data_IF_221677093973
#
_entry.id   IF_221677093973
#
_cell.length_a   1.000
_cell.length_b   1.000
_cell.length_c   1.000
_cell.angle_alpha   90.00
_cell.angle_beta   90.00
_cell.angle_gamma   90.00
#
_symmetry.space_group_name_H-M   'P 1'
#
loop_
_entity.id
_entity.type
_entity.pdbx_description
1 polymer ?
#
# COMPACT_ATOMS: atom_id res chain seq x y z
N UNK A 1 -14.41 8.88 29.50
CA UNK A 1 -15.44 8.49 29.15
C UNK A 1 -15.44 8.40 27.61
N UNK A 2 -15.29 7.10 26.79
CA UNK A 2 -15.32 6.80 25.67
C UNK A 2 -16.89 6.54 25.33
N UNK A 3 -16.69 7.93 24.38
CA UNK A 3 -18.04 7.91 23.58
C UNK A 3 -18.03 6.62 22.75
N UNK A 4 -19.29 5.61 23.05
CA UNK A 4 -19.73 4.92 22.08
C UNK A 4 -19.68 5.70 20.95
N UNK A 5 -19.50 4.97 19.95
CA UNK A 5 -19.81 5.57 18.19
C UNK A 5 -20.92 5.52 18.78
N UNK A 6 -21.72 6.55 18.30
CA UNK A 6 -23.22 6.21 18.27
C UNK A 6 -23.74 5.65 17.07
N UNK A 7 -25.11 4.56 17.47
CA UNK A 7 -25.80 3.90 17.09
C UNK A 7 -26.44 4.27 15.32
N UNK A 8 -25.97 5.34 15.09
CA UNK A 8 -26.34 6.20 14.06
C UNK A 8 -25.01 6.53 13.03
N UNK A 9 -24.09 6.50 13.41
CA UNK A 9 -22.73 6.59 12.30
C UNK A 9 -22.82 5.55 11.23
N UNK A 10 -22.84 6.01 9.89
CA UNK A 10 -22.36 4.80 9.04
C UNK A 10 -21.69 4.76 8.53
N UNK A 11 -21.19 3.35 8.85
CA UNK A 11 -19.79 2.47 8.36
C UNK A 11 -20.22 0.99 7.50
N UNK A 12 -18.99 0.57 6.79
CA UNK A 12 -19.27 -0.11 6.17
C UNK A 12 -19.35 -1.37 6.47
N UNK A 13 -19.22 -1.34 7.57
CA UNK A 13 -19.47 -3.41 8.16
C UNK A 13 -21.00 -3.35 8.32
N UNK A 14 -22.11 -2.13 8.80
CA UNK A 14 -23.05 -2.37 8.89
C UNK A 14 -23.85 -2.41 7.46
N UNK A 15 -23.24 -1.62 6.49
CA UNK A 15 -23.54 -2.00 4.96
C UNK A 15 -23.05 -3.04 4.44
N UNK A 16 -22.73 -4.34 5.30
CA UNK A 16 -22.22 -5.76 4.78
C UNK A 16 -20.95 -5.57 3.81
N UNK A 17 -20.23 -4.25 4.12
CA UNK A 17 -19.08 -4.42 3.06
C UNK A 17 -17.56 -4.22 4.10
N UNK A 18 -16.54 -5.01 3.55
CA UNK A 18 -15.52 -5.29 4.12
C UNK A 18 -14.41 -5.05 2.76
N UNK A 19 -12.92 -4.74 3.81
CA UNK A 19 -11.64 -4.96 2.82
C UNK A 19 -11.34 -6.32 2.26
N UNK A 20 -11.57 -6.36 0.70
CA UNK A 20 -10.95 -7.56 0.24
C UNK A 20 -9.50 -7.32 -0.05
N UNK A 21 -8.94 -8.69 -0.03
CA UNK A 21 -7.46 -8.75 -0.12
C UNK A 21 -7.03 -8.38 -1.51
N UNK A 22 -6.08 -8.19 -1.71
CA UNK A 22 -5.38 -7.12 -3.09
C UNK A 22 -5.47 -8.33 -4.37
N UNK A 23 -5.44 -10.01 -4.35
CA UNK A 23 -5.25 -10.48 -5.04
C UNK A 23 -6.88 -10.89 -5.90
N UNK A 24 -7.79 -10.34 -5.18
CA UNK A 24 -8.83 -10.49 -5.79
C UNK A 24 -9.28 -9.38 -7.38
N UNK A 25 -10.61 -9.69 -7.99
CA UNK A 25 -10.11 -9.35 -9.31
C UNK A 25 -10.24 -7.76 -9.67
N UNK A 26 -9.41 -7.08 -9.98
CA UNK A 26 -9.47 -5.10 -10.12
C UNK A 26 -10.10 -4.87 -11.47
N UNK A 27 -10.95 -3.60 -11.46
CA UNK A 27 -11.27 -2.80 -12.21
C UNK A 27 -10.11 -2.28 -13.11
N UNK A 28 -9.51 -1.52 -11.82
CA UNK A 28 -7.83 -1.58 -12.60
C UNK A 28 -7.16 -0.88 -10.94
N UNK A 29 -6.03 -0.47 -11.82
CA UNK A 29 -4.93 0.11 -10.80
C UNK A 29 -4.71 1.19 -10.91
N UNK A 30 -5.02 2.39 -9.31
CA UNK A 30 -4.41 4.20 -9.56
C UNK A 30 -3.22 3.73 -9.58
N UNK A 31 -2.65 5.21 -9.59
CA UNK A 31 -0.93 5.75 -9.49
C UNK A 31 -0.98 7.37 -9.61
N UNK A 32 -0.58 8.11 -8.94
CA UNK A 32 0.07 9.13 -9.39
C UNK A 32 1.48 9.32 -10.17
N UNK A 33 1.27 10.39 -10.25
CA UNK A 33 2.60 11.00 -11.45
C UNK A 33 3.54 11.94 -10.34
N UNK A 34 4.58 11.61 -10.45
CA UNK A 34 5.60 12.37 -9.51
C UNK A 34 5.78 13.90 -9.75
N UNK A 35 5.06 15.03 -9.37
CA UNK A 35 5.22 16.12 -9.17
C UNK A 35 6.37 16.67 -8.04
N UNK A 36 6.92 16.38 -6.76
CA UNK A 36 7.73 16.96 -6.25
C UNK A 36 9.18 16.49 -6.48
N UNK A 37 10.10 17.25 -6.23
CA UNK A 37 11.16 16.83 -6.51
C UNK A 37 11.88 16.50 -5.11
N UNK A 38 11.62 17.16 -4.04
CA UNK A 38 12.05 16.66 -2.59
C UNK A 38 12.16 15.24 -1.76
N UNK A 39 11.57 14.74 -2.07
CA UNK A 39 11.73 12.70 -2.01
C UNK A 39 12.83 12.45 -2.51
N UNK A 40 13.62 13.38 -3.82
CA UNK A 40 14.11 12.42 -4.85
C UNK A 40 15.80 13.40 -4.69
N UNK A 41 15.63 14.43 -3.90
CA UNK A 41 16.79 14.84 -3.33
C UNK A 41 17.07 16.09 -4.49
N UNK A 42 16.66 16.39 -5.86
CA UNK A 42 16.43 17.17 -7.05
C UNK A 42 15.83 16.69 -8.29
N UNK A 43 15.71 18.02 -9.44
CA UNK A 43 14.89 17.62 -10.18
C UNK A 43 15.19 16.83 -11.24
N UNK A 44 16.75 16.22 -11.59
CA UNK A 44 17.29 15.15 -11.82
C UNK A 44 16.60 14.05 -11.50
N UNK A 45 16.96 13.77 -9.87
CA UNK A 45 16.22 12.72 -8.98
C UNK A 45 14.80 12.34 -9.73
N UNK A 46 14.02 13.35 -10.05
CA UNK A 46 12.32 13.46 -10.55
C UNK A 46 12.32 12.72 -11.44
N UNK A 47 12.55 13.51 -12.62
CA UNK A 47 12.63 12.93 -13.72
C UNK A 47 13.46 11.12 -14.25
N UNK A 48 14.01 10.98 -13.07
CA UNK A 48 14.31 9.64 -13.57
C UNK A 48 13.32 8.97 -12.57
N UNK A 49 13.02 9.22 -11.99
CA UNK A 49 11.65 8.30 -11.02
C UNK A 49 10.89 8.52 -12.17
N UNK A 50 10.31 9.66 -12.71
CA UNK A 50 9.42 9.83 -13.97
C UNK A 50 9.59 8.44 -14.90
N UNK A 51 11.20 8.47 -15.25
CA UNK A 51 10.96 7.41 -16.25
C UNK A 51 10.46 5.73 -15.35
N UNK A 52 10.93 5.43 -14.30
CA UNK A 52 10.12 4.27 -13.79
C UNK A 52 8.88 3.99 -13.56
N UNK A 53 8.09 5.53 -12.95
CA UNK A 53 7.07 5.24 -12.88
C UNK A 53 6.19 5.18 -14.26
N UNK A 54 6.37 5.63 -14.96
CA UNK A 54 6.04 5.44 -16.63
C UNK A 54 6.57 3.90 -16.81
N UNK A 55 7.37 3.34 -16.34
CA UNK A 55 7.72 1.43 -16.55
C UNK A 55 6.82 0.74 -16.17
N UNK A 56 6.36 1.14 -14.47
CA UNK A 56 5.72 0.44 -13.69
C UNK A 56 4.15 0.73 -14.50
N UNK A 57 4.03 1.69 -14.79
CA UNK A 57 2.52 1.62 -15.48
C UNK A 57 2.69 1.42 -16.74
N UNK A 58 3.17 1.38 -17.94
CA UNK A 58 3.58 0.40 -18.37
C UNK A 58 3.11 -1.66 -18.22
N UNK A 59 4.08 -1.51 -17.45
CA UNK A 59 3.92 -3.37 -16.93
C UNK A 59 2.80 -3.46 -16.62
N UNK A 60 2.07 -2.91 -15.54
CA UNK A 60 0.55 -2.77 -15.06
C UNK A 60 -0.24 -2.94 -16.12
N UNK A 61 -0.05 -2.20 -17.36
CA UNK A 61 -1.14 -1.72 -18.40
C UNK A 61 -1.33 -3.94 -19.38
N UNK A 62 0.02 -4.18 -18.92
CA UNK A 62 0.26 -5.40 -19.65
C UNK A 62 -0.89 -6.25 -18.87
N UNK A 63 -1.94 -6.32 -18.16
CA UNK A 63 -2.50 -6.75 -17.31
C UNK A 63 -3.82 -6.37 -16.80
N UNK A 64 -4.05 -4.79 -16.52
CA UNK A 64 -5.31 -4.47 -16.35
C UNK A 64 -5.08 -2.72 -16.51
N UNK A 65 -6.54 -2.49 -16.76
CA UNK A 65 -6.53 -1.00 -17.18
C UNK A 65 -5.45 0.26 -15.65
N UNK A 66 -5.15 0.77 -16.21
CA UNK A 66 -3.81 1.84 -15.19
C UNK A 66 -4.86 3.28 -15.67
N UNK A 67 -5.06 3.93 -14.46
CA UNK A 67 -5.55 5.02 -14.36
C UNK A 67 -4.49 6.61 -13.47
N UNK A 68 -3.26 7.14 -14.43
CA UNK A 68 -2.62 7.97 -13.51
C UNK A 68 -3.36 8.84 -12.91
N UNK A 69 -3.25 9.37 -12.20
CA UNK A 69 -3.92 10.74 -11.41
C UNK A 69 -2.59 11.69 -11.91
N UNK A 70 -3.08 12.93 -12.43
CA UNK A 70 -2.14 13.97 -12.71
C UNK A 70 -2.64 15.57 -12.58
N UNK A 71 -1.82 16.34 -11.74
CA UNK A 71 -1.86 17.96 -11.91
C UNK A 71 -2.02 18.32 -13.93
N UNK A 72 -2.60 19.69 -13.84
CA UNK A 72 -3.11 19.67 -15.31
C UNK A 72 -1.48 20.38 -15.85
N UNK A 73 -0.75 20.59 -15.02
CA UNK A 73 0.23 21.11 -15.94
C UNK A 73 1.25 20.17 -16.05
N UNK A 74 1.08 18.80 -15.79
CA UNK A 74 2.01 17.45 -15.71
C UNK A 74 1.01 16.23 -16.90
N UNK A 75 0.07 16.89 -17.53
CA UNK A 75 -0.57 16.14 -18.35
C UNK A 75 0.04 15.14 -19.19
N UNK A 76 0.29 16.45 -19.94
CA UNK A 76 0.74 16.19 -21.42
C UNK A 76 2.15 15.40 -21.32
N UNK A 77 3.04 15.90 -20.42
CA UNK A 77 4.46 15.12 -19.81
C UNK A 77 4.40 13.49 -19.90
N UNK A 78 3.39 13.60 -18.90
CA UNK A 78 3.11 12.14 -18.14
C UNK A 78 2.03 11.04 -19.30
N UNK A 79 1.06 11.73 -20.15
CA UNK A 79 0.66 11.34 -21.45
C UNK A 79 1.55 10.61 -21.97
N UNK A 80 2.93 11.54 -22.66
CA UNK A 80 4.01 11.03 -23.41
C UNK A 80 4.63 10.32 -22.98
N UNK A 81 5.45 10.24 -21.50
CA UNK A 81 6.26 8.77 -20.98
C UNK A 81 5.32 7.81 -20.90
N UNK A 82 3.81 7.67 -20.40
CA UNK A 82 3.38 6.88 -19.91
C UNK A 82 3.30 6.00 -21.14
N UNK A 83 2.89 6.70 -22.41
CA UNK A 83 2.47 5.99 -23.90
C UNK A 83 1.17 5.60 -23.71
N UNK A 84 0.67 4.66 -24.87
CA UNK A 84 -0.75 4.05 -25.23
C UNK A 84 -1.15 3.29 -24.10
N UNK A 85 -2.38 3.23 -23.72
CA UNK A 85 -2.80 2.03 -22.43
C UNK A 85 -3.47 2.53 -21.30
N UNK A 86 -2.76 3.84 -21.05
CA UNK A 86 -2.92 4.45 -19.27
C UNK A 86 -4.01 5.61 -19.81
N UNK A 87 -4.75 5.77 -18.51
CA UNK A 87 -6.13 6.28 -18.83
C UNK A 87 -5.06 7.63 -17.72
N UNK A 88 -5.83 8.89 -18.55
CA UNK A 88 -5.46 9.82 -16.76
C UNK A 88 -6.61 10.64 -16.21
N UNK A 89 -6.88 10.83 -15.14
CA UNK A 89 -7.39 11.51 -14.25
C UNK A 89 -6.90 12.71 -13.39
N UNK A 90 -7.19 14.06 -13.78
CA UNK A 90 -6.72 15.52 -13.59
C UNK A 90 -7.53 15.37 -12.16
N UNK A 91 -6.34 15.81 -11.53
CA UNK A 91 -6.72 16.35 -9.86
C UNK A 91 -5.55 16.94 -9.60
N UNK A 92 -5.44 17.85 -8.63
CA UNK A 92 -4.62 18.69 -8.13
C UNK A 92 -4.21 17.37 -6.98
N UNK A 93 -2.90 17.24 -6.66
CA UNK A 93 -1.77 16.51 -6.21
C UNK A 93 -0.57 17.32 -5.69
N UNK A 94 -0.27 17.03 -4.14
CA UNK A 94 1.23 17.48 -3.94
C UNK A 94 2.07 16.11 -3.73
N UNK A 95 2.11 14.93 -4.04
CA UNK A 95 3.02 14.12 -4.03
C UNK A 95 2.23 12.96 -4.75
N UNK A 96 3.01 11.49 -4.91
CA UNK A 96 2.36 10.61 -5.63
C UNK A 96 2.36 9.17 -5.29
N UNK A 97 2.41 9.34 -3.59
CA UNK A 97 2.24 7.80 -2.80
C UNK A 97 0.79 7.46 -2.61
N UNK A 98 0.42 7.16 -4.44
CA UNK A 98 -0.92 6.03 -4.19
C UNK A 98 -1.65 5.28 -3.45
N UNK A 99 -0.65 4.39 -2.67
CA UNK A 99 -1.09 3.80 -1.81
C UNK A 99 -1.83 4.18 -0.68
N UNK A 100 -0.89 5.39 0.08
CA UNK A 100 -1.31 6.16 1.25
C UNK A 100 -2.68 7.49 0.97
N UNK A 101 -2.30 8.04 -0.29
CA UNK A 101 -3.56 9.28 -0.90
C UNK A 101 -5.00 8.66 -1.12
N UNK A 102 -4.96 7.29 -1.96
CA UNK A 102 -5.99 6.77 -2.20
C UNK A 102 -7.46 6.56 -1.21
N UNK A 103 -8.19 6.40 -1.72
CA UNK A 103 -9.13 5.47 -0.23
C UNK A 103 -8.72 4.00 -0.71
N UNK A 104 -8.93 3.61 0.27
CA UNK A 104 -9.12 1.98 0.85
C UNK A 104 -10.47 1.28 -0.21
N UNK A 105 -10.67 0.43 -1.34
CA UNK A 105 -11.76 0.53 -1.15
C UNK A 105 -12.33 -1.13 -0.51
N UNK A 106 -13.77 -1.27 -0.15
CA UNK A 106 -14.27 -1.96 0.22
C UNK A 106 -15.79 -2.69 -0.67
N UNK A 107 -15.97 -3.92 -0.65
CA UNK A 107 -17.41 -4.76 -0.97
C UNK A 107 -17.78 -5.53 -0.07
N UNK A 108 -18.71 -5.86 -1.20
CA UNK A 108 -19.78 -6.26 -0.19
C UNK A 108 -19.56 -8.00 -0.35
N UNK A 109 -18.59 -8.71 -1.07
CA UNK A 109 -18.17 -9.74 -1.60
C UNK A 109 -19.31 -10.52 -2.68
N UNK A 110 -20.06 -9.46 -3.35
CA UNK A 110 -20.64 -10.17 -4.57
C UNK A 110 -20.27 -9.00 -5.94
N UNK A 111 -21.01 -7.89 -6.01
CA UNK A 111 -20.47 -7.01 -6.89
C UNK A 111 -20.48 -5.47 -6.47
N UNK A 112 -21.07 -5.21 -5.49
CA UNK A 112 -20.96 -3.82 -4.86
C UNK A 112 -20.08 -3.27 -4.14
N UNK A 113 -18.98 -2.16 -4.36
CA UNK A 113 -18.00 -1.68 -4.20
C UNK A 113 -18.79 0.03 -3.46
N UNK A 114 -17.48 -0.16 -2.70
CA UNK A 114 -17.68 1.12 -2.25
C UNK A 114 -16.12 1.97 -1.71
N UNK A 115 -15.83 2.85 -0.94
CA UNK A 115 -14.42 3.49 -0.49
C UNK A 115 -14.26 4.39 0.39
N UNK A 116 -13.43 3.69 1.60
CA UNK A 116 -13.53 4.19 3.15
C UNK A 116 -11.91 5.34 2.29
N UNK A 117 -12.01 7.09 2.28
CA UNK A 117 -10.96 7.56 2.54
C UNK A 117 -10.91 7.68 3.76
N UNK A 118 -9.50 7.77 4.57
CA UNK A 118 -8.97 7.78 5.70
C UNK A 118 -8.20 9.06 5.76
N UNK A 119 -7.67 9.87 6.97
CA UNK A 119 -7.27 10.96 7.23
C UNK A 119 -5.65 10.77 6.75
N UNK A 120 -5.36 11.57 6.15
CA UNK A 120 -3.55 11.55 5.43
C UNK A 120 -2.93 13.05 5.83
N UNK A 121 -1.70 12.84 6.83
CA UNK A 121 -0.98 13.31 7.44
C UNK A 121 0.15 13.41 6.53
N UNK A 122 0.64 12.58 5.07
CA UNK A 122 2.06 13.22 5.06
C UNK A 122 3.33 12.28 6.17
N UNK A 123 2.55 11.43 6.34
CA UNK A 123 3.55 10.23 7.20
C UNK A 123 4.09 11.25 8.73
N UNK A 124 2.85 11.43 9.20
CA UNK A 124 3.56 12.55 10.20
C UNK A 124 3.84 13.96 10.51
N UNK A 125 3.24 14.03 9.20
CA UNK A 125 3.55 15.73 8.82
C UNK A 125 5.27 16.07 8.44
N UNK A 126 5.68 14.92 7.65
CA UNK A 126 7.18 15.30 7.06
C UNK A 126 7.48 16.12 6.39
N UNK A 127 6.04 15.80 5.31
CA UNK A 127 6.10 16.86 4.30
C UNK A 127 5.08 17.59 4.66
N UNK A 128 4.73 18.96 3.43
CA UNK A 128 4.26 20.35 3.19
C UNK A 128 4.50 21.02 2.13
N UNK A 129 3.26 21.16 1.04
CA UNK A 129 2.04 20.82 1.92
C UNK A 129 1.39 19.34 1.40
N UNK A 130 0.34 19.10 2.01
CA UNK A 130 -0.11 17.84 1.62
C UNK A 130 -2.06 17.63 1.86
N UNK A 131 -2.61 18.73 1.66
CA UNK A 131 -3.31 19.53 1.68
C UNK A 131 -4.39 18.64 0.47
N UNK A 132 -4.15 18.44 -0.64
CA UNK A 132 -4.52 17.97 -2.04
C UNK A 132 -4.41 16.34 -1.80
N UNK A 133 -3.32 16.06 -1.63
CA UNK A 133 -3.22 14.61 -1.09
C UNK A 133 -4.47 13.66 -0.01
N UNK A 134 -4.22 14.93 0.89
CA UNK A 134 -5.43 14.52 2.10
C UNK A 134 -7.25 14.27 1.27
N UNK A 135 -7.20 14.96 0.23
CA UNK A 135 -8.34 15.20 -0.12
C UNK A 135 -8.47 14.28 -1.17
N UNK A 136 -7.72 13.86 -1.54
CA UNK A 136 -7.56 12.90 -3.31
C UNK A 136 -8.35 11.73 -3.24
N UNK A 137 -8.81 10.97 -1.91
CA UNK A 137 -9.09 9.96 -1.89
C UNK A 137 -10.77 9.95 -1.66
N UNK A 138 -11.13 11.19 -1.02
CA UNK A 138 -12.27 11.69 -1.33
C UNK A 138 -12.80 12.26 -2.99
N UNK A 139 -12.07 12.92 -3.35
CA UNK A 139 -12.33 13.32 -4.58
C UNK A 139 -12.09 12.14 -6.09
N UNK A 140 -11.63 11.33 -5.75
CA UNK A 140 -11.91 9.92 -6.47
C UNK A 140 -12.84 9.01 -6.53
N UNK A 141 -13.71 9.07 -4.83
CA UNK A 141 -15.01 8.50 -4.73
C UNK A 141 -15.91 8.93 -5.26
N UNK A 142 -16.11 10.59 -5.43
CA UNK A 142 -16.70 11.35 -5.94
C UNK A 142 -16.76 11.75 -7.34
N UNK A 143 -15.73 11.58 -7.70
CA UNK A 143 -15.86 11.49 -9.48
C UNK A 143 -16.01 9.69 -10.11
N UNK A 144 -15.90 9.15 -9.31
CA UNK A 144 -15.91 7.55 -9.73
C UNK A 144 -17.96 7.31 -9.38
N UNK A 145 -18.84 8.36 -8.81
CA UNK A 145 -19.81 8.55 -8.10
C UNK A 145 -20.24 7.44 -7.47
N UNK A 146 -19.16 7.17 -6.35
CA UNK A 146 -19.27 5.81 -5.43
C UNK A 146 -19.79 6.42 -4.29
N UNK A 147 -20.50 5.35 -3.12
CA UNK A 147 -20.32 5.31 -1.92
C UNK A 147 -18.75 5.78 -1.15
N UNK A 148 -19.09 6.47 -0.43
CA UNK A 148 -17.73 7.37 0.77
C UNK A 148 -18.31 7.15 1.99
N UNK A 149 -17.05 6.62 2.57
CA UNK A 149 -17.31 6.42 4.27
C UNK A 149 -15.65 7.55 4.49
N UNK A 150 -16.14 8.81 5.26
CA UNK A 150 -14.99 8.95 6.05
C UNK A 150 -14.19 8.29 7.14
N UNK A 151 -12.89 7.55 7.23
CA UNK A 151 -12.12 6.92 8.21
C UNK A 151 -11.76 8.17 9.41
N UNK A 152 -11.76 7.68 10.56
CA UNK A 152 -12.28 8.95 12.06
C UNK A 152 -10.73 8.46 12.26
N UNK A 153 -9.26 8.42 11.40
CA UNK A 153 -8.70 7.92 12.20
C UNK A 153 -7.23 7.82 10.82
N UNK A 154 -6.37 8.94 11.21
CA UNK A 154 -4.84 8.76 10.54
C UNK A 154 -4.53 7.11 9.80
N UNK A 155 -4.48 6.89 8.85
CA UNK A 155 -4.35 5.76 8.11
C UNK A 155 -4.15 5.84 6.63
N UNK A 156 -2.68 4.65 6.98
CA UNK A 156 -1.92 4.74 5.39
C UNK A 156 -2.27 3.83 4.54
N UNK A 157 -2.58 3.21 3.28
CA UNK A 157 -2.85 1.89 2.76
C UNK A 157 -1.29 0.85 3.22
N UNK A 158 -0.23 1.44 2.81
CA UNK A 158 0.99 0.93 3.48
C UNK A 158 1.01 0.25 4.45
N UNK A 159 0.19 1.29 5.43
CA UNK A 159 0.35 0.85 6.74
C UNK A 159 -0.04 -0.77 7.01
N UNK A 160 -1.23 -1.07 6.52
CA UNK A 160 -1.52 -2.44 6.54
C UNK A 160 -1.80 -3.22 5.80
N UNK A 161 -1.72 -4.54 5.78
CA UNK A 161 -1.68 -5.85 4.63
C UNK A 161 -2.91 -6.63 4.90
N UNK A 162 -4.46 -7.08 4.37
CA UNK A 162 -5.56 -7.86 4.68
C UNK A 162 -5.46 -8.79 4.17
N UNK A 163 -6.42 -10.05 4.69
CA UNK A 163 -6.37 -11.03 3.63
C UNK A 163 -7.76 -11.60 3.16
N UNK A 164 -8.80 -10.55 3.15
CA UNK A 164 -9.89 -10.58 3.02
C UNK A 164 -10.84 -11.31 3.31
N UNK A 165 -10.35 -11.79 4.74
CA UNK A 165 -10.61 -13.03 5.71
C UNK A 165 -11.12 -12.46 7.07
N UNK A 166 -11.00 -11.15 7.17
CA UNK A 166 -10.73 -10.74 8.74
C UNK A 166 -9.35 -10.60 9.23
N UNK A 167 -8.34 -10.81 9.13
CA UNK A 167 -6.76 -10.75 9.61
C UNK A 167 -6.71 -9.59 8.31
N UNK A 168 -5.37 -8.79 9.38
CA UNK A 168 -4.84 -7.86 9.38
C UNK A 168 -3.90 -8.01 10.00
N UNK A 169 -2.59 -7.56 9.14
CA UNK A 169 -1.45 -6.91 9.60
C UNK A 169 -0.90 -6.03 9.06
N UNK A 170 -0.68 -5.51 10.70
CA UNK A 170 0.12 -4.03 10.69
C UNK A 170 1.16 -3.95 11.94
N UNK A 171 2.28 -2.65 12.01
CA UNK A 171 3.21 -2.63 12.97
C UNK A 171 3.14 -1.51 13.73
N UNK A 172 3.53 -2.14 14.86
CA UNK A 172 3.44 -1.09 16.45
C UNK A 172 4.48 0.17 16.23
N UNK A 173 5.13 0.15 15.28
CA UNK A 173 6.04 1.67 15.01
C UNK A 173 5.42 2.24 14.39
N UNK A 174 4.61 2.32 13.39
CA UNK A 174 3.56 2.98 12.35
C UNK A 174 2.20 3.46 12.96
N UNK A 175 1.43 2.47 13.28
CA UNK A 175 0.03 2.98 13.78
C UNK A 175 -0.27 3.17 15.45
N UNK A 176 0.81 2.61 16.15
CA UNK A 176 1.05 3.30 17.37
C UNK A 176 2.07 4.51 17.67
N UNK A 177 2.65 5.08 16.61
CA UNK A 177 3.35 6.19 16.95
C UNK A 177 2.21 7.21 16.78
N UNK A 178 3.51 8.61 17.68
CA UNK A 178 2.58 9.52 18.22
C UNK A 178 2.13 10.56 17.51
N UNK A 179 3.32 10.22 15.86
CA UNK A 179 2.53 11.17 15.33
C UNK A 179 1.16 10.56 14.10
N UNK A 180 1.08 9.39 14.65
CA UNK A 180 -0.33 9.01 13.69
C UNK A 180 -1.57 9.65 14.71
N UNK A 181 -1.66 8.78 15.36
CA UNK A 181 -3.17 8.78 16.55
C UNK A 181 -2.53 8.86 17.60
N UNK A 182 -2.16 9.96 17.81
CA UNK A 182 -1.75 10.02 19.66
C UNK A 182 -2.68 9.87 20.75
N UNK A 183 -3.76 10.05 20.44
CA UNK A 183 -5.19 10.31 21.36
C UNK A 183 -6.08 9.01 21.32
N UNK A 184 -5.34 7.71 20.63
CA UNK A 184 -5.97 6.54 20.34
C UNK A 184 -5.31 5.40 21.03
N UNK A 185 -5.65 4.70 21.75
CA UNK A 185 -5.59 3.11 22.18
C UNK A 185 -5.77 2.15 21.40
N UNK A 186 -4.55 1.13 21.44
CA UNK A 186 -4.50 0.20 20.34
C UNK A 186 -5.88 -0.39 19.95
N UNK A 187 -6.77 -0.59 21.10
CA UNK A 187 -7.94 -1.41 20.95
C UNK A 187 -8.51 -0.13 20.62
N UNK A 188 -8.59 0.90 20.28
CA UNK A 188 -9.82 1.84 20.18
C UNK A 188 -8.95 1.92 18.53
N UNK A 189 -7.69 1.57 17.88
CA UNK A 189 -7.31 1.28 16.29
C UNK A 189 -8.05 0.05 16.00
N UNK A 190 -7.80 -1.09 16.74
CA UNK A 190 -8.88 -2.25 16.79
C UNK A 190 -9.94 -1.78 16.32
N UNK A 191 -10.74 -1.14 17.06
CA UNK A 191 -12.36 -1.19 16.91
C UNK A 191 -12.58 -0.56 15.80
N UNK A 192 -11.94 0.83 15.11
CA UNK A 192 -11.88 1.43 14.00
C UNK A 192 -11.50 0.84 12.70
N UNK A 193 -10.37 -0.70 13.09
CA UNK A 193 -10.40 -1.59 11.80
C UNK A 193 -11.37 -2.62 11.85
N UNK A 194 -11.77 -2.55 12.65
CA UNK A 194 -12.96 -3.65 12.82
C UNK A 194 -14.43 -3.05 11.82
N UNK A 195 -14.68 -1.75 12.46
CA UNK A 195 -15.81 -1.06 11.83
C UNK A 195 -15.91 -0.59 10.17
N UNK A 196 -14.39 -0.41 9.90
CA UNK A 196 -14.48 0.39 8.52
C UNK A 196 -13.77 -0.82 7.68
N UNK A 197 -12.95 -1.67 7.91
CA UNK A 197 -12.44 -2.31 7.28
C UNK A 197 -13.14 -3.84 7.72
N UNK A 198 -13.86 -4.08 8.08
CA UNK A 198 -14.13 -5.89 8.35
C UNK A 198 -13.27 -6.45 9.33
N UNK A 199 -12.17 -5.86 9.99
CA UNK A 199 -10.99 -6.90 10.41
C UNK A 199 -11.91 -7.44 11.92
N UNK A 200 -11.33 -8.38 12.17
CA UNK A 200 -11.81 -8.94 12.95
C UNK A 200 -10.52 -9.65 14.30
N UNK A 201 -9.66 -9.64 13.61
CA UNK A 201 -8.16 -9.98 14.36
C UNK A 201 -6.81 -9.55 13.54
N UNK A 202 -6.38 -8.69 13.96
CA UNK A 202 -5.21 -7.73 14.29
C UNK A 202 -3.91 -8.40 14.56
N UNK A 203 -2.82 -8.43 14.05
CA UNK A 203 -1.35 -9.28 13.78
C UNK A 203 -0.55 -7.95 13.98
N UNK A 204 0.38 -8.03 15.39
CA UNK A 204 0.75 -6.84 15.30
C UNK A 204 2.44 -6.87 15.30
N UNK A 205 2.96 -6.52 13.79
CA UNK A 205 4.44 -6.48 14.06
C UNK A 205 5.16 -5.41 15.22
N UNK A 206 6.20 -5.51 14.99
CA UNK A 206 7.45 -4.50 15.97
C UNK A 206 7.60 -3.46 15.09
N UNK A 207 9.19 -3.69 14.59
CA UNK A 207 9.57 -2.35 14.00
C UNK A 207 9.78 -2.55 12.64
N UNK A 208 9.87 -1.80 11.49
CA UNK A 208 9.84 -1.69 10.03
C UNK A 208 11.82 -1.76 9.66
N UNK A 209 11.78 -1.54 8.21
CA UNK A 209 13.28 -1.63 8.05
C UNK A 209 13.79 -0.50 9.00
N UNK A 210 15.42 -0.73 8.78
CA UNK A 210 16.35 0.54 8.93
C UNK A 210 16.07 1.88 8.10
N UNK A 211 15.47 3.55 8.96
CA UNK A 211 15.90 4.20 8.05
C UNK A 211 14.38 4.72 7.38
N UNK A 212 13.42 3.22 7.69
CA UNK A 212 12.19 3.59 6.51
C UNK A 212 11.31 4.84 6.98
N UNK A 213 11.26 6.02 5.68
CA UNK A 213 10.39 7.04 5.57
C UNK A 213 9.35 6.97 6.38
N UNK A 214 8.41 5.68 6.51
CA UNK A 214 6.78 5.91 6.76
C UNK A 214 7.03 5.39 8.28
N UNK A 215 7.99 5.44 9.20
CA UNK A 215 7.62 4.74 10.08
C UNK A 215 7.07 3.31 10.72
N UNK A 216 7.48 2.50 9.72
CA UNK A 216 7.72 0.88 10.03
C UNK A 216 6.52 0.67 9.17
N UNK A 217 6.20 1.24 7.47
CA UNK A 217 4.99 0.87 6.98
C UNK A 217 5.25 -1.17 6.31
N UNK A 218 3.78 -2.04 6.73
CA UNK A 218 3.93 -3.18 6.74
C UNK A 218 4.42 -3.76 5.58
N UNK A 219 3.99 -2.68 4.23
CA UNK A 219 3.99 -3.48 3.01
C UNK A 219 5.40 -2.93 2.41
N UNK A 220 6.52 -2.87 3.23
CA UNK A 220 8.14 -3.20 3.30
C UNK A 220 8.44 -3.75 3.86
N UNK A 221 7.89 -4.60 4.58
CA UNK A 221 8.42 -5.96 5.64
C UNK A 221 7.62 -7.25 5.49
N UNK A 222 6.40 -7.46 5.32
CA UNK A 222 5.60 -8.49 4.95
C UNK A 222 4.22 -8.27 4.80
N UNK A 223 3.63 -9.24 3.26
CA UNK A 223 2.78 -9.07 3.06
C UNK A 223 1.72 -10.32 3.25
N UNK A 224 0.39 -10.30 2.85
CA UNK A 224 -0.21 -11.39 2.29
C UNK A 224 0.22 -12.25 0.82
N UNK A 225 0.44 -13.75 0.86
CA UNK A 225 0.57 -14.43 -0.41
C UNK A 225 -0.80 -15.09 -0.68
N UNK A 226 -1.56 -15.29 0.22
CA UNK A 226 -2.88 -15.72 0.14
C UNK A 226 -3.29 -16.28 1.43
N UNK A 227 -4.20 -16.93 1.14
CA UNK A 227 -5.36 -17.14 2.80
C UNK A 227 -4.11 -18.07 3.92
N UNK A 228 -4.31 -17.50 4.93
CA UNK A 228 -2.84 -17.73 5.68
C UNK A 228 -1.41 -17.68 5.33
N UNK A 229 -1.40 -17.70 4.68
CA UNK A 229 0.24 -17.76 3.65
C UNK A 229 0.89 -15.79 4.38
N UNK A 230 1.84 -15.45 4.75
CA UNK A 230 2.31 -14.74 4.45
C UNK A 230 3.96 -14.92 4.49
N UNK A 231 4.32 -13.59 3.17
CA UNK A 231 5.42 -13.15 2.96
C UNK A 231 6.09 -12.37 3.48
N UNK A 232 7.33 -12.16 3.95
CA UNK A 232 8.43 -11.46 5.09
C UNK A 232 9.39 -11.68 4.66
N UNK A 233 10.52 -10.22 4.93
CA UNK A 233 11.79 -10.41 4.76
C UNK A 233 12.66 -11.48 5.22
N UNK A 234 13.81 -12.17 4.73
CA UNK A 234 14.37 -13.37 5.25
C UNK A 234 14.95 -12.28 6.04
N UNK A 235 15.56 -13.01 7.35
CA UNK A 235 16.78 -11.64 8.09
C UNK A 235 18.23 -12.38 7.12
N UNK A 236 18.80 -10.84 7.17
CA UNK A 236 19.97 -11.44 6.52
C UNK A 236 21.55 -11.87 7.78
N UNK A 237 20.78 -12.35 8.77
CA UNK A 237 22.15 -13.15 9.54
C UNK A 237 23.26 -12.25 9.95
N UNK A 238 23.31 -10.83 9.82
CA UNK A 238 24.30 -10.29 9.85
C UNK A 238 24.58 -9.51 11.14
N UNK A 239 23.84 -9.73 12.25
CA UNK A 239 23.44 -9.02 13.56
C UNK A 239 23.19 -7.58 13.54
N UNK A 240 22.71 -7.25 12.32
CA UNK A 240 22.17 -5.32 12.26
C UNK A 240 20.73 -5.28 12.43
N UNK A 241 20.40 -4.11 12.65
CA UNK A 241 18.77 -3.66 12.73
C UNK A 241 17.98 -4.76 12.06
N UNK A 242 18.20 -4.46 10.90
CA UNK A 242 16.87 -5.70 9.84
C UNK A 242 17.38 -7.00 9.96
N UNK A 243 18.19 -7.24 11.24
CA UNK A 243 18.41 -9.00 11.29
C UNK A 243 17.56 -8.87 12.44
N UNK A 244 17.76 -8.01 13.30
CA UNK A 244 17.48 -8.20 15.13
C UNK A 244 15.40 -8.09 14.38
N UNK A 245 15.08 -6.94 13.77
CA UNK A 245 13.47 -6.71 13.45
C UNK A 245 13.41 -7.83 12.86
N UNK A 246 13.40 -8.23 11.65
CA UNK A 246 12.74 -9.44 11.18
C UNK A 246 12.71 -10.62 12.03
N UNK A 247 13.61 -11.07 12.80
CA UNK A 247 13.57 -12.05 14.01
C UNK A 247 12.89 -12.24 14.76
N UNK A 248 12.23 -10.59 15.03
CA UNK A 248 11.33 -10.45 16.12
C UNK A 248 9.88 -10.86 15.38
N UNK A 249 9.84 -9.67 14.35
CA UNK A 249 8.84 -9.79 13.42
C UNK A 249 8.44 -11.54 12.98
N UNK A 250 9.02 -12.01 12.42
CA UNK A 250 9.00 -13.88 12.45
C UNK A 250 8.95 -14.21 13.49
N UNK A 251 9.10 -14.06 14.22
CA UNK A 251 8.42 -14.77 15.96
C UNK A 251 7.05 -14.40 16.16
N UNK A 252 6.65 -13.40 16.42
CA UNK A 252 4.86 -12.27 16.39
C UNK A 252 4.41 -13.16 15.27
N UNK A 253 4.90 -13.18 13.92
CA UNK A 253 3.71 -14.23 13.14
C UNK A 253 3.89 -15.60 13.43
N UNK A 254 5.16 -16.37 14.30
CA UNK A 254 4.37 -17.59 14.51
C UNK A 254 3.71 -17.96 15.41
N UNK A 255 3.75 -16.91 16.41
CA UNK A 255 3.15 -16.88 17.62
C UNK A 255 1.48 -16.56 17.52
N UNK A 256 1.17 -15.81 16.43
CA UNK A 256 -0.10 -15.27 16.09
C UNK A 256 -1.11 -16.39 15.41
N UNK A 257 -2.22 -16.32 15.11
CA UNK A 257 -3.11 -17.09 14.44
C UNK A 257 -4.17 -15.61 13.57
N UNK A 258 -4.17 -16.44 12.76
CA UNK A 258 -5.07 -15.46 11.53
C UNK A 258 -6.61 -15.61 12.26
N UNK A 259 -8.10 -15.00 11.85
CA UNK A 259 -8.89 -14.96 11.75
C UNK A 259 -10.21 -16.05 11.84
N UNK A 260 -9.23 -17.47 11.77
CA UNK A 260 -10.05 -18.38 11.24
C UNK A 260 -9.28 -19.22 12.74
N UNK A 261 -8.08 -18.66 13.68
CA UNK A 261 -7.38 -19.08 14.66
C UNK A 261 -7.09 -19.96 14.01
N UNK A 262 -5.94 -20.11 12.48
CA UNK A 262 -5.04 -20.98 12.16
C UNK A 262 -3.62 -20.46 12.32
N UNK A 263 -2.82 -20.90 12.80
CA UNK A 263 -1.03 -20.16 12.13
C UNK A 263 -0.75 -20.24 10.68
N UNK A 264 -0.12 -19.34 10.54
CA UNK A 264 0.55 -18.61 9.33
C UNK A 264 1.44 -19.85 8.85
N UNK A 265 1.56 -20.03 7.36
CA UNK A 265 2.59 -20.61 6.51
C UNK A 265 3.51 -19.30 6.07
N UNK A 266 4.71 -18.98 6.41
CA UNK A 266 5.67 -18.38 6.75
C UNK A 266 6.78 -18.64 5.41
N UNK A 267 6.66 -17.85 4.88
CA UNK A 267 7.48 -17.81 3.11
C UNK A 267 8.61 -16.21 3.10
N UNK A 268 9.52 -16.68 3.14
CA UNK A 268 11.24 -15.91 3.27
C UNK A 268 11.08 -15.80 1.81
N UNK A 269 11.33 -13.81 2.03
CA UNK A 269 11.80 -13.67 0.64
C UNK A 269 13.58 -12.89 0.81
N UNK A 270 14.26 -13.14 0.23
CA UNK A 270 15.89 -12.53 0.40
C UNK A 270 15.83 -10.85 0.20
N UNK A 271 16.22 -10.36 1.42
CA UNK A 271 16.39 -8.82 1.51
C UNK A 271 17.77 -8.49 0.67
N UNK A 272 17.44 -7.18 -0.82
CA UNK A 272 18.15 -6.78 -1.58
C UNK A 272 19.59 -6.13 -0.55
N UNK A 273 20.58 -5.93 -0.95
CA UNK A 273 21.74 -5.92 -0.43
C UNK A 273 21.97 -4.32 -0.32
N UNK A 274 22.58 -3.75 1.09
CA UNK A 274 22.72 -2.43 1.16
C UNK A 274 22.80 -1.32 0.19
N UNK A 275 21.65 -0.43 -0.01
CA UNK A 275 22.27 1.11 -0.77
C UNK A 275 21.99 2.06 0.44
N UNK A 276 22.91 3.07 -0.13
CA UNK A 276 22.62 4.40 0.69
C UNK A 276 21.62 5.07 -0.84
N UNK A 277 20.95 6.13 0.08
CA UNK A 277 19.80 7.15 -0.70
C UNK A 277 20.40 8.28 -0.34
N UNK A 278 20.43 9.12 -1.34
CA UNK A 278 21.38 10.48 -1.77
C UNK A 278 21.37 11.34 -0.60
N UNK A 279 20.95 11.30 0.57
CA UNK A 279 20.40 12.39 1.51
C UNK A 279 21.77 10.87 3.00
N UNK A 280 22.33 9.69 2.20
CA UNK A 280 23.04 9.00 3.42
C UNK A 280 22.18 8.18 4.37
N UNK A 281 21.07 7.83 4.03
CA UNK A 281 20.05 7.14 5.01
C UNK A 281 20.04 6.08 3.56
N UNK A 282 20.06 4.66 4.24
CA UNK A 282 19.54 3.15 3.73
C UNK A 282 17.98 3.20 2.79
N UNK A 283 18.44 2.79 1.79
CA UNK A 283 17.28 2.27 0.52
C UNK A 283 16.54 1.66 1.49
N UNK A 284 15.31 1.82 1.27
CA UNK A 284 14.33 0.99 1.41
C UNK A 284 13.63 -0.34 0.73
N UNK A 285 14.76 -1.14 -0.15
CA UNK A 285 14.46 -1.72 -1.06
C UNK A 285 13.79 -3.12 -0.04
N UNK A 286 13.01 -3.45 -1.16
CA UNK A 286 11.93 -4.80 -0.76
C UNK A 286 11.18 -5.51 -1.93
N UNK A 287 11.66 -6.87 -2.08
CA UNK A 287 10.51 -7.24 -3.21
C UNK A 287 9.02 -7.65 -2.44
N UNK A 288 8.96 -7.71 -0.97
CA UNK A 288 7.50 -7.50 -0.68
C UNK A 288 6.57 -6.59 -0.95
N UNK A 289 7.12 -5.32 -1.66
CA UNK A 289 6.39 -3.94 -1.82
C UNK A 289 6.66 -4.32 -3.51
N UNK A 290 5.71 -5.45 -3.64
CA UNK A 290 5.02 -5.35 -5.40
C UNK A 290 3.41 -5.45 -5.02
N UNK A 291 3.08 -5.47 -6.29
CA UNK A 291 1.71 -5.52 -6.87
C UNK A 291 1.03 -7.06 -7.45
N UNK A 292 -0.04 -6.89 -6.98
CA UNK A 292 -0.98 -8.42 -7.34
C UNK A 292 -1.71 -7.16 -8.54
N UNK A 293 -1.91 -7.87 -9.58
CA UNK A 293 -2.86 -7.72 -11.41
C UNK A 293 -3.39 -8.96 -11.19
N UNK A 294 -4.45 -8.57 -12.36
CA UNK A 294 -5.31 -9.56 -13.37
C UNK A 294 -4.45 -10.38 -13.49
N UNK A 295 -4.35 -11.70 -13.28
CA UNK A 295 -3.25 -12.53 -13.94
C UNK A 295 -1.94 -12.53 -13.79
N UNK A 296 -1.65 -11.40 -13.39
CA UNK A 296 -0.28 -11.22 -12.99
C UNK A 296 0.66 -10.55 -11.79
N UNK A 297 2.10 -10.83 -11.66
CA UNK A 297 2.52 -9.78 -10.41
C UNK A 297 3.61 -8.57 -10.96
N UNK A 298 3.68 -7.81 -10.76
CA UNK A 298 4.39 -6.87 -11.29
C UNK A 298 5.38 -6.64 -10.03
N UNK A 299 6.63 -6.57 -9.69
CA UNK A 299 7.20 -7.00 -8.73
C UNK A 299 8.53 -6.16 -8.50
N UNK A 300 9.41 -5.36 -7.97
CA UNK A 300 10.80 -4.43 -8.00
C UNK A 300 11.71 -5.27 -8.33
N UNK A 301 12.68 -4.31 -9.65
CA UNK A 301 13.93 -5.08 -9.51
C UNK A 301 15.03 -4.04 -9.03
N UNK A 302 16.13 -4.06 -8.30
CA UNK A 302 16.98 -3.34 -7.78
C UNK A 302 18.63 -2.72 -8.60
N UNK A 303 18.52 -4.23 -10.02
CA UNK A 303 19.88 -4.07 -10.08
C UNK A 303 20.76 -4.81 -8.81
N UNK A 304 20.32 -5.97 -8.54
CA UNK A 304 20.96 -6.65 -7.60
C UNK A 304 21.02 -8.45 -7.79
N UNK A 305 21.90 -8.80 -6.58
CA UNK A 305 22.02 -10.43 -7.36
C UNK A 305 20.81 -11.23 -6.63
N UNK A 306 20.23 -10.48 -5.68
CA UNK A 306 19.10 -11.03 -5.05
C UNK A 306 17.59 -11.36 -6.26
N UNK A 307 17.69 -10.10 -6.82
CA UNK A 307 16.53 -10.13 -8.14
C UNK A 307 15.82 -11.56 -8.37
N UNK A 308 17.16 -12.49 -8.89
CA UNK A 308 16.40 -13.54 -9.60
C UNK A 308 16.16 -14.30 -8.55
N UNK A 309 16.79 -14.50 -7.36
CA UNK A 309 16.12 -15.67 -6.25
C UNK A 309 15.30 -15.04 -5.57
N UNK A 310 14.48 -13.40 -5.70
CA UNK A 310 13.03 -13.43 -5.46
C UNK A 310 12.31 -13.64 -6.55
N UNK A 311 12.73 -13.77 -7.59
CA UNK A 311 11.71 -14.11 -8.85
C UNK A 311 11.45 -15.36 -8.79
N UNK A 312 12.41 -16.46 -8.33
CA UNK A 312 12.16 -17.73 -8.11
C UNK A 312 11.36 -18.10 -7.16
N UNK A 313 11.23 -17.33 -5.98
CA UNK A 313 10.43 -17.69 -4.53
C UNK A 313 9.04 -17.59 -5.55
N UNK A 314 8.59 -15.85 -5.66
CA UNK A 314 7.15 -15.81 -6.41
C UNK A 314 7.03 -16.80 -7.74
N UNK A 315 7.71 -16.84 -8.55
CA UNK A 315 7.49 -17.78 -9.33
C UNK A 315 6.79 -18.94 -8.62
N UNK A 316 7.50 -20.03 -7.87
CA UNK A 316 6.93 -21.06 -7.15
C UNK A 316 6.06 -21.11 -6.19
N UNK A 317 5.62 -19.38 -5.97
CA UNK A 317 4.50 -19.20 -5.15
C UNK A 317 3.34 -19.16 -6.05
N UNK A 318 3.39 -18.60 -7.08
CA UNK A 318 2.52 -18.18 -8.20
C UNK A 318 2.67 -18.97 -9.49
N UNK A 319 2.89 -19.89 -9.72
CA UNK A 319 2.87 -20.56 -10.80
C UNK A 319 1.98 -20.74 -12.08
N UNK A 320 0.34 -19.68 -11.91
CA UNK A 320 -0.69 -19.64 -12.87
C UNK A 320 -0.19 -17.88 -13.03
N UNK A 321 0.58 -17.41 -12.63
CA UNK A 321 0.69 -15.86 -12.77
C UNK A 321 2.07 -15.68 -13.24
N UNK A 322 1.66 -14.46 -14.51
CA UNK A 322 2.82 -14.14 -14.75
C UNK A 322 3.56 -13.22 -14.08
N UNK A 323 4.83 -13.03 -13.72
CA UNK A 323 5.40 -12.41 -13.17
C UNK A 323 6.51 -11.33 -14.20
N UNK A 324 6.23 -9.92 -13.30
CA UNK A 324 7.04 -9.12 -14.47
C UNK A 324 8.08 -8.21 -12.97
N UNK A 325 9.40 -8.26 -13.46
CA UNK A 325 10.40 -7.36 -12.48
C UNK A 325 10.57 -5.67 -13.11
N UNK A 326 10.04 -4.82 -12.25
CA UNK A 326 10.55 -3.23 -13.28
C UNK A 326 11.56 -2.77 -12.62
N UNK A 327 12.34 -1.94 -12.89
CA UNK A 327 13.56 -1.27 -12.28
C UNK A 327 12.78 -0.50 -11.17
N UNK A 328 13.12 -0.30 -10.02
CA UNK A 328 12.53 0.41 -9.04
C UNK A 328 13.64 1.28 -8.14
N UNK A 329 14.62 1.36 -8.41
CA UNK A 329 15.76 1.96 -8.12
C UNK A 329 15.52 3.35 -7.81
N UNK A 330 15.40 4.42 -8.62
CA UNK A 330 14.83 5.35 -8.88
C UNK A 330 13.51 5.74 -8.51
N UNK A 331 12.46 4.93 -8.21
CA UNK A 331 11.17 4.89 -7.21
C UNK A 331 12.01 5.02 -5.69
N UNK A 332 12.53 3.57 -5.49
CA UNK A 332 12.61 3.59 -3.85
C UNK A 332 13.82 5.15 -3.53
N UNK A 333 14.60 5.70 -4.47
CA UNK A 333 15.42 7.10 -3.68
C UNK A 333 13.87 7.70 -3.59
N UNK A 334 13.06 7.96 -3.54
CA UNK A 334 11.97 8.67 -3.04
C UNK A 334 11.29 8.65 -1.58
N UNK A 335 11.93 7.25 -1.43
CA UNK A 335 11.10 6.88 0.23
C UNK A 335 10.00 5.67 0.22
N UNK A 336 9.50 5.24 -0.99
CA UNK A 336 8.64 4.09 -1.02
C UNK A 336 8.75 2.88 -2.32
N UNK A 337 8.84 2.05 -2.22
CA UNK A 337 8.12 1.14 -3.30
C UNK A 337 7.46 1.33 -4.48
N UNK A 338 6.95 -0.06 -5.43
CA UNK A 338 6.47 -0.24 -6.20
C UNK A 338 4.68 -0.07 -6.11
N UNK A 339 5.00 -0.98 -4.75
CA UNK A 339 3.41 -1.34 -3.98
C UNK A 339 3.19 0.19 -3.54
N UNK A 340 4.14 1.25 -2.95
CA UNK A 340 3.41 2.40 -2.35
C UNK A 340 3.01 3.43 -3.55
N UNK A 341 3.09 3.40 -4.59
CA UNK A 341 3.02 4.27 -5.89
C UNK A 341 1.64 3.73 -6.32
N UNK A 342 0.57 2.54 -5.97
CA UNK A 342 -0.58 1.89 -6.50
C UNK A 342 -1.74 1.46 -5.46
N UNK A 343 -3.03 1.57 -5.91
CA UNK A 343 -3.72 1.34 -5.20
C UNK A 343 -4.39 0.25 -6.39
N UNK A 344 -4.96 -0.75 -6.07
CA UNK A 344 -5.41 -1.19 -6.76
C UNK A 344 -7.36 -1.11 -6.70
N UNK A 345 -8.67 -1.06 -7.61
CA UNK A 345 -9.28 -0.74 -7.14
C UNK A 345 -10.06 -2.34 -7.34
N UNK A 346 -10.94 -2.64 -6.49
CA UNK A 346 -11.64 -4.53 -6.91
C UNK A 346 -12.83 -3.99 -7.63
N UNK A 347 -12.72 -4.76 -9.00
CA UNK A 347 -14.01 -5.27 -9.89
C UNK A 347 -15.70 -5.59 -9.03
N UNK A 348 -16.49 -4.64 -9.36
CA UNK A 348 -17.61 -4.41 -9.26
C UNK A 348 -18.23 -3.34 -9.72
N UNK A 349 -19.77 -2.66 -9.25
CA UNK A 349 -20.53 -2.05 -9.38
C UNK A 349 -20.63 -1.08 -8.07
N UNK A 350 -20.11 0.37 -8.34
CA UNK A 350 -19.97 1.16 -7.69
C UNK A 350 -21.53 1.57 -7.00
N UNK A 351 -21.48 0.96 -5.55
CA UNK A 351 -22.53 1.61 -4.75
C UNK A 351 -22.50 2.96 -4.48
N UNK A 352 -24.18 3.60 -4.55
CA UNK A 352 -24.31 4.87 -5.07
C UNK A 352 -24.37 5.23 -4.17
N UNK A 353 -23.67 6.67 -3.87
CA UNK A 353 -23.92 8.03 -2.91
C UNK A 353 -26.01 7.58 -2.08
N UNK A 354 -25.92 7.87 -0.81
CA UNK A 354 -27.86 7.96 -0.82
C UNK A 354 -27.85 9.18 -0.80
N UNK A 355 -28.88 9.69 -1.69
CA UNK A 355 -29.00 10.81 -1.50
C UNK A 355 -30.22 11.18 -0.90
N UNK A 356 -30.07 12.29 0.35
CA UNK A 356 -31.12 12.71 0.61
C UNK A 356 -32.07 13.06 -0.08
#
# INVERSE_FOLDING_TARGET
MTKRLDADDRCPVRDGLYMPAEWVSHERTWMAWPCRAEPWGSLEGLLRARVNFAAAARALSGFEKVTMVVRPEDHDEARLACGRGISFAVFDIDDSWMRDMAPLFVTDGKEGVAGVHWRFNAWGNKYHPHDNDAALGAQILDALDMRSYEGPMVLEGGSIAVDGLGTLITTEQCLLNENRNPNLTRQQIEERLAIYLGITRVVWLGEGLEDDETDGHVDNIAGFAGPGRVLIHKPPNDGGYNDRVMKDNIARLRAARDARGQPFEIIELPEPGHRDRHDGRRLDMSYINFCFTNFGIVMPAFDDAADADALRVMQGLYPDRRILQVPSLDIVEGGGGLHCITMQQPSGTPLKPERF
#
